data_IF_087651126390
#
_entry.id   IF_087651126390
#
_cell.length_a   1.000
_cell.length_b   1.000
_cell.length_c   1.000
_cell.angle_alpha   90.00
_cell.angle_beta   90.00
_cell.angle_gamma   90.00
#
_symmetry.space_group_name_H-M   'P 1'
#
loop_
_entity.id
_entity.type
_entity.pdbx_description
1 polymer ?
#
# COMPACT_ATOMS: atom_id res chain seq x y z
N UNK A 1 -31.40 -19.62 -12.57
CA UNK A 1 -30.37 -18.06 -12.49
C UNK A 1 -31.19 -18.16 -10.89
N UNK A 2 -30.04 -17.81 -9.96
CA UNK A 2 -30.03 -17.71 -8.67
C UNK A 2 -29.27 -16.31 -8.51
N UNK A 3 -29.84 -15.23 -8.13
CA UNK A 3 -29.05 -14.15 -7.86
C UNK A 3 -28.59 -13.82 -6.90
N UNK A 4 -27.50 -14.45 -5.96
CA UNK A 4 -26.29 -14.16 -5.09
C UNK A 4 -26.72 -12.99 -4.62
N UNK A 5 -27.85 -12.40 -3.62
CA UNK A 5 -27.57 -10.88 -3.01
C UNK A 5 -26.05 -10.02 -3.02
N UNK A 6 -25.73 -9.57 -3.40
CA UNK A 6 -24.49 -8.84 -3.61
C UNK A 6 -24.42 -7.67 -2.36
N UNK A 7 -24.67 -7.92 -1.46
CA UNK A 7 -24.72 -7.49 -0.12
C UNK A 7 -24.04 -7.55 1.00
N UNK A 8 -23.24 -8.83 0.38
CA UNK A 8 -22.68 -9.66 1.55
C UNK A 8 -21.01 -9.72 1.51
N UNK A 9 -20.16 -8.91 0.47
CA UNK A 9 -19.10 -8.88 0.23
C UNK A 9 -18.22 -7.68 0.56
N UNK A 10 -19.21 -6.67 0.84
CA UNK A 10 -18.16 -5.13 1.65
C UNK A 10 -18.42 -5.66 3.40
N UNK A 11 -17.95 -6.73 3.62
CA UNK A 11 -16.74 -6.70 4.90
C UNK A 11 -15.78 -6.32 4.69
N UNK A 12 -15.84 -4.70 5.10
CA UNK A 12 -14.81 -3.85 4.75
C UNK A 12 -13.45 -4.08 5.69
N UNK A 13 -12.69 -4.64 5.27
CA UNK A 13 -11.79 -5.30 5.80
C UNK A 13 -10.88 -3.79 6.75
N UNK A 14 -11.79 -2.99 7.82
CA UNK A 14 -11.35 -2.19 8.15
C UNK A 14 -9.69 -1.90 9.18
N UNK A 15 -8.94 -2.30 8.07
CA UNK A 15 -7.16 -2.02 8.67
C UNK A 15 -7.65 -0.70 9.56
N UNK A 16 -6.87 -0.87 10.51
CA UNK A 16 -7.25 0.20 11.87
C UNK A 16 -6.08 1.11 11.07
N UNK A 17 -6.46 2.24 11.38
CA UNK A 17 -5.33 3.49 10.40
C UNK A 17 -4.22 3.44 10.98
N UNK A 18 -2.81 4.06 10.21
CA UNK A 18 -1.54 3.56 10.59
C UNK A 18 -1.40 4.06 12.18
N UNK A 19 -1.98 5.51 11.99
CA UNK A 19 -2.17 6.05 13.88
C UNK A 19 -2.96 5.30 14.81
N UNK A 20 -3.94 4.39 14.77
CA UNK A 20 -4.20 3.93 15.57
C UNK A 20 -3.57 2.32 16.15
N UNK A 21 -2.69 1.96 14.83
CA UNK A 21 -1.71 0.96 15.33
C UNK A 21 -0.73 1.69 16.16
N UNK A 22 -0.04 2.64 15.69
CA UNK A 22 0.89 3.24 16.35
C UNK A 22 0.73 3.68 17.88
N UNK A 23 -0.37 3.97 18.51
CA UNK A 23 -0.81 4.37 19.52
C UNK A 23 -1.27 3.42 20.50
N UNK A 24 -1.86 2.58 20.05
CA UNK A 24 -2.11 1.03 20.36
C UNK A 24 -0.98 0.12 20.21
N UNK A 25 0.13 0.07 20.17
CA UNK A 25 1.73 -0.99 20.21
C UNK A 25 2.01 -0.06 21.11
N UNK A 26 2.53 1.46 20.99
CA UNK A 26 3.15 2.13 22.15
C UNK A 26 3.00 1.95 23.37
N UNK A 27 1.33 2.07 23.21
CA UNK A 27 1.02 2.28 25.02
C UNK A 27 1.02 0.54 25.44
N UNK A 28 0.57 0.15 24.93
CA UNK A 28 0.92 -1.56 24.86
C UNK A 28 2.46 -2.09 25.45
N UNK A 29 3.57 -1.45 24.58
CA UNK A 29 4.87 -1.30 24.90
C UNK A 29 5.18 -0.88 26.02
N UNK A 30 4.34 0.20 26.24
CA UNK A 30 5.50 1.29 27.65
C UNK A 30 3.99 0.44 28.47
N UNK A 31 3.36 -0.24 28.32
CA UNK A 31 2.43 -0.99 29.87
C UNK A 31 3.69 -1.98 29.96
N UNK A 32 3.96 -2.71 29.64
CA UNK A 32 5.16 -4.09 29.58
C UNK A 32 6.22 -3.77 30.17
N UNK A 33 6.86 -2.57 29.13
CA UNK A 33 7.96 -2.13 29.89
C UNK A 33 7.92 -1.99 31.36
N UNK A 34 7.23 -0.90 31.69
CA UNK A 34 6.50 -0.45 33.22
C UNK A 34 6.36 -1.94 33.92
N UNK A 35 5.32 -2.65 33.46
CA UNK A 35 5.74 -4.06 33.80
C UNK A 35 7.24 -4.86 34.61
N UNK A 36 7.89 -4.27 33.47
CA UNK A 36 8.97 -5.24 33.97
C UNK A 36 9.92 -4.23 35.11
N UNK A 37 10.25 -2.73 35.00
CA UNK A 37 10.60 -1.92 35.80
C UNK A 37 10.06 -2.37 37.24
N UNK A 38 8.61 -2.35 37.32
CA UNK A 38 8.29 -3.28 38.82
C UNK A 38 9.13 -4.46 39.22
N UNK A 39 8.80 -4.90 38.07
CA UNK A 39 9.67 -7.05 38.58
C UNK A 39 10.91 -6.39 39.13
N UNK A 40 11.86 -5.57 38.45
CA UNK A 40 13.14 -5.68 38.62
C UNK A 40 13.03 -4.96 40.31
N UNK A 41 12.43 -3.61 40.11
CA UNK A 41 12.85 -2.91 41.61
C UNK A 41 11.36 -4.03 42.68
N UNK A 42 10.58 -4.86 42.64
CA UNK A 42 10.05 -5.71 43.20
C UNK A 42 11.11 -6.83 43.69
N UNK A 43 12.39 -7.46 42.77
CA UNK A 43 13.62 -7.86 43.06
C UNK A 43 14.29 -7.49 43.85
N UNK A 44 14.88 -6.10 44.08
CA UNK A 44 15.89 -5.31 44.41
C UNK A 44 15.02 -5.00 46.18
N UNK A 45 13.70 -4.76 46.47
CA UNK A 45 13.45 -5.08 47.58
C UNK A 45 12.92 -5.80 48.45
N UNK A 46 13.47 -7.13 47.65
CA UNK A 46 13.51 -8.63 47.99
C UNK A 46 11.90 -9.12 48.25
N UNK A 47 10.66 -8.21 47.17
CA UNK A 47 9.60 -8.38 47.62
C UNK A 47 9.35 -9.38 46.63
N UNK A 48 9.66 -10.04 45.80
CA UNK A 48 9.62 -10.64 44.76
C UNK A 48 11.00 -11.88 44.78
N UNK A 49 11.13 -13.49 44.77
CA UNK A 49 11.41 -14.43 45.09
C UNK A 49 12.58 -13.92 43.37
N UNK A 50 13.70 -14.70 43.22
CA UNK A 50 14.31 -14.45 42.36
C UNK A 50 14.13 -15.20 41.57
N UNK A 51 13.76 -16.68 41.16
CA UNK A 51 13.61 -17.39 40.40
C UNK A 51 12.37 -17.00 39.22
N UNK A 52 11.07 -16.23 40.04
CA UNK A 52 10.33 -16.59 39.71
C UNK A 52 10.07 -14.76 39.10
N UNK A 53 10.69 -13.67 39.72
CA UNK A 53 11.43 -12.47 38.39
C UNK A 53 11.85 -12.91 37.35
N UNK A 54 12.90 -13.43 37.62
CA UNK A 54 13.69 -13.90 36.32
C UNK A 54 12.95 -15.11 35.26
N UNK A 55 12.33 -15.54 35.92
CA UNK A 55 11.09 -16.14 34.84
C UNK A 55 10.16 -15.20 33.62
N UNK A 56 9.61 -14.62 34.19
CA UNK A 56 8.68 -13.48 34.32
C UNK A 56 9.37 -12.64 33.24
N UNK A 57 10.72 -11.94 33.48
CA UNK A 57 11.47 -11.30 32.64
C UNK A 57 11.82 -12.10 31.05
N UNK A 58 12.13 -13.17 31.55
CA UNK A 58 12.43 -13.82 30.40
C UNK A 58 11.51 -14.16 28.80
N UNK A 59 10.42 -13.85 29.52
CA UNK A 59 9.13 -13.72 28.62
C UNK A 59 8.71 -12.38 28.47
N UNK A 60 8.50 -11.28 29.25
CA UNK A 60 7.81 -9.88 28.99
C UNK A 60 9.15 -9.34 28.83
N UNK A 61 10.99 -9.64 28.51
CA UNK A 61 11.56 -8.87 28.44
C UNK A 61 11.66 -8.69 26.55
N UNK A 62 11.43 -9.79 26.31
CA UNK A 62 11.64 -9.96 24.64
C UNK A 62 10.43 -9.65 24.08
N UNK A 63 9.36 -9.82 24.71
CA UNK A 63 7.97 -9.18 23.92
C UNK A 63 8.12 -7.33 23.90
N UNK A 64 8.28 -7.45 25.48
CA UNK A 64 8.08 -5.90 25.37
C UNK A 64 9.32 -5.51 24.25
N UNK A 65 10.53 -5.86 23.84
CA UNK A 65 11.34 -5.14 22.96
C UNK A 65 10.70 -5.63 21.52
N UNK A 66 10.11 -6.65 21.37
CA UNK A 66 9.47 -6.85 19.94
C UNK A 66 8.25 -5.64 19.95
N UNK A 67 7.70 -5.41 20.78
CA UNK A 67 6.47 -4.06 20.31
C UNK A 67 7.11 -3.09 20.22
N UNK A 68 8.27 -2.72 21.04
CA UNK A 68 8.78 -1.78 20.43
C UNK A 68 9.39 -1.25 19.36
N UNK A 69 10.10 -2.54 18.69
CA UNK A 69 10.61 -2.75 17.49
C UNK A 69 9.47 -2.44 16.28
N UNK A 70 8.41 -2.79 16.90
CA UNK A 70 7.20 -2.51 16.03
C UNK A 70 6.67 -1.60 16.04
N UNK A 71 6.56 -0.56 17.04
CA UNK A 71 6.20 0.34 17.17
C UNK A 71 6.62 1.57 16.53
N UNK A 72 8.10 1.70 16.26
CA UNK A 72 8.96 2.51 15.64
C UNK A 72 8.57 2.22 14.09
N UNK A 73 8.38 0.98 13.60
CA UNK A 73 7.86 0.86 12.16
C UNK A 73 6.79 1.45 11.75
N UNK A 74 5.97 1.19 13.02
CA UNK A 74 4.91 1.80 12.51
C UNK A 74 4.75 3.48 12.24
N UNK A 75 5.40 4.32 13.46
CA UNK A 75 6.25 5.75 13.91
C UNK A 75 6.26 6.01 12.05
N UNK A 76 7.07 5.31 11.53
CA UNK A 76 7.36 5.03 9.48
C UNK A 76 6.44 5.57 8.88
N UNK A 77 5.45 4.48 8.91
CA UNK A 77 4.35 4.91 8.31
C UNK A 77 3.88 5.93 8.16
N UNK A 78 3.22 6.55 8.80
CA UNK A 78 2.79 7.49 9.44
C UNK A 78 3.78 8.94 8.56
N UNK A 79 4.71 8.89 8.34
CA UNK A 79 5.44 9.82 7.89
C UNK A 79 5.43 9.34 6.21
N UNK A 80 5.07 8.27 5.74
CA UNK A 80 5.21 7.55 4.19
C UNK A 80 4.39 9.02 3.56
N UNK A 81 5.03 9.78 2.41
CA UNK A 81 3.75 10.01 1.95
C UNK A 81 2.33 9.57 0.88
N UNK A 82 1.84 10.17 0.84
CA UNK A 82 0.53 9.52 0.32
C UNK A 82 0.05 10.42 -0.92
N UNK A 83 0.30 9.64 -1.85
CA UNK A 83 -0.56 10.02 -3.37
C UNK A 83 -1.87 9.71 -3.36
N UNK A 84 -2.41 10.43 -3.85
CA UNK A 84 -3.78 10.54 -4.71
C UNK A 84 -3.59 10.69 -5.82
N UNK A 85 -4.21 9.34 -6.67
CA UNK A 85 -4.16 9.56 -8.05
C UNK A 85 -5.87 9.97 -8.69
N UNK A 86 -5.91 10.89 -9.95
CA UNK A 86 -7.17 10.59 -10.28
C UNK A 86 -7.37 10.95 -11.91
N UNK A 87 -8.36 10.42 -12.43
CA UNK A 87 -8.40 10.67 -13.94
C UNK A 87 -9.79 11.19 -14.12
N UNK A 88 -10.21 11.73 -15.00
CA UNK A 88 -11.54 12.40 -15.34
C UNK A 88 -12.86 11.42 -16.00
N UNK A 89 -11.78 10.19 -16.82
CA UNK A 89 -13.45 9.04 -17.07
C UNK A 89 -12.12 7.88 -16.39
N UNK A 90 -12.90 6.32 -15.96
CA UNK A 90 -12.59 5.51 -15.95
C UNK A 90 -13.04 4.44 -17.44
N UNK A 91 -13.54 4.86 -17.95
CA UNK A 91 -13.92 4.58 -19.53
C UNK A 91 -13.29 5.41 -20.94
N UNK A 92 -12.41 4.63 -21.19
CA UNK A 92 -11.13 5.50 -21.88
C UNK A 92 -11.25 4.67 -23.51
N UNK A 93 -11.51 5.42 -24.90
CA UNK A 93 -11.56 4.65 -26.26
C UNK A 93 -10.02 5.26 -26.56
N UNK A 94 -9.87 4.74 -27.68
CA UNK A 94 -8.17 5.28 -28.03
C UNK A 94 -8.82 5.90 -29.09
N UNK A 95 -7.79 7.03 -29.01
CA UNK A 95 -7.70 8.66 -29.69
C UNK A 95 -8.50 9.37 -28.50
N UNK A 96 -8.77 8.91 -27.32
CA UNK A 96 -9.32 9.58 -25.89
C UNK A 96 -8.44 10.56 -25.36
N UNK A 97 -8.39 11.28 -25.08
CA UNK A 97 -7.42 12.38 -23.71
C UNK A 97 -7.68 12.31 -22.36
N UNK A 98 -6.96 11.33 -21.93
CA UNK A 98 -7.27 11.05 -20.35
C UNK A 98 -6.46 12.27 -19.74
N UNK A 99 -7.07 13.05 -18.72
CA UNK A 99 -6.65 13.70 -17.97
C UNK A 99 -6.31 13.04 -16.36
N UNK A 100 -5.27 12.83 -16.38
CA UNK A 100 -4.54 11.97 -15.20
C UNK A 100 -4.09 13.89 -14.27
N UNK A 101 -4.30 13.47 -13.09
CA UNK A 101 -3.66 14.23 -12.03
C UNK A 101 -3.59 13.49 -10.65
N UNK A 102 -2.40 14.45 -10.02
CA UNK A 102 -2.33 13.52 -8.79
C UNK A 102 -1.78 14.47 -7.88
N UNK A 103 -1.77 14.14 -6.82
CA UNK A 103 -1.50 15.09 -5.22
C UNK A 103 -0.47 13.90 -4.36
N UNK A 104 0.53 14.52 -3.60
CA UNK A 104 0.66 13.34 -2.86
C UNK A 104 1.07 14.34 -1.28
N UNK A 105 0.62 14.02 -0.38
CA UNK A 105 0.33 14.69 0.55
C UNK A 105 1.22 14.31 1.67
N UNK A 106 2.33 14.82 2.86
CA UNK A 106 3.23 14.40 3.79
C UNK A 106 4.58 15.04 3.24
N UNK A 107 5.47 14.23 3.30
CA UNK A 107 7.01 14.44 3.10
C UNK A 107 7.05 14.23 1.07
N UNK A 108 6.24 14.77 0.76
CA UNK A 108 6.86 14.72 -1.15
C UNK A 108 7.95 15.43 -1.43
N UNK A 109 8.67 15.96 -0.48
CA UNK A 109 9.97 16.43 -1.30
C UNK A 109 11.16 15.33 -0.64
N UNK A 110 10.94 14.38 -0.39
CA UNK A 110 11.71 13.20 -0.26
C UNK A 110 11.59 12.13 -1.76
N UNK A 111 10.42 12.28 -1.96
CA UNK A 111 10.27 11.78 -3.60
C UNK A 111 11.03 11.99 -4.53
N UNK A 112 12.16 11.11 -5.18
CA UNK A 112 13.25 11.45 -6.14
C UNK A 112 12.72 11.74 -7.19
N UNK A 113 12.01 10.28 -7.35
CA UNK A 113 11.15 10.62 -8.96
C UNK A 113 10.08 9.87 -8.83
N UNK A 114 8.99 10.81 -9.66
CA UNK A 114 7.47 9.99 -9.92
C UNK A 114 7.35 9.51 -11.67
N UNK A 115 6.84 8.18 -11.67
CA UNK A 115 6.57 7.40 -12.79
C UNK A 115 5.05 7.16 -12.80
N UNK A 116 4.70 7.19 -13.62
CA UNK A 116 2.69 6.74 -13.96
C UNK A 116 3.00 5.52 -15.17
N UNK A 117 2.42 4.76 -14.80
CA UNK A 117 2.15 3.72 -16.26
C UNK A 117 1.18 2.93 -16.20
N UNK A 118 0.65 2.85 -17.29
CA UNK A 118 -0.51 1.90 -17.57
C UNK A 118 -0.03 0.64 -17.71
N UNK A 119 -0.31 -0.56 -16.63
CA UNK A 119 0.28 -1.56 -16.56
C UNK A 119 -1.58 -2.43 -17.08
N UNK A 120 -1.36 -3.40 -17.78
CA UNK A 120 -2.51 -4.09 -18.30
C UNK A 120 -1.78 -5.90 -17.97
N UNK A 121 -2.70 -6.53 -18.00
CA UNK A 121 -2.85 -7.59 -17.41
C UNK A 121 -3.44 -8.80 -18.57
N UNK A 122 -3.60 -9.65 -19.26
CA UNK A 122 -4.31 -10.30 -20.02
C UNK A 122 -5.45 -10.69 -19.05
N UNK A 123 -6.43 -10.98 -18.84
CA UNK A 123 -7.58 -11.77 -17.96
C UNK A 123 -7.84 -13.26 -18.85
N UNK A 124 -6.94 -14.34 -18.30
CA UNK A 124 -7.61 -16.00 -18.54
C UNK A 124 -8.78 -16.01 -17.68
N UNK A 125 -9.08 -16.56 -18.06
CA UNK A 125 -10.47 -17.39 -16.74
C UNK A 125 -9.98 -18.59 -16.24
N UNK A 126 -9.01 -18.94 -16.63
CA UNK A 126 -7.92 -19.86 -15.62
C UNK A 126 -7.28 -19.42 -14.77
N UNK A 127 -6.61 -18.18 -14.93
CA UNK A 127 -5.32 -17.96 -13.58
C UNK A 127 -6.38 -16.98 -12.90
N UNK A 128 -7.55 -16.71 -12.79
CA UNK A 128 -8.76 -15.74 -11.89
C UNK A 128 -8.95 -17.03 -10.82
N UNK A 129 -8.92 -18.05 -10.80
CA UNK A 129 -8.70 -18.97 -9.36
C UNK A 129 -7.50 -18.99 -9.04
N UNK A 130 -6.31 -17.97 -8.97
CA UNK A 130 -5.15 -17.98 -7.97
C UNK A 130 -5.33 -16.41 -7.35
N UNK A 131 -4.74 -16.01 -6.59
CA UNK A 131 -4.58 -14.64 -5.76
C UNK A 131 -4.23 -13.89 -7.49
N UNK A 132 -4.74 -12.69 -7.24
CA UNK A 132 -3.72 -11.10 -7.86
C UNK A 132 -2.12 -11.45 -8.02
N UNK A 133 -1.76 -11.91 -6.42
CA UNK A 133 -0.72 -11.49 -6.44
C UNK A 133 0.41 -12.97 -7.08
N UNK A 134 -0.81 -14.09 -7.27
CA UNK A 134 0.30 -15.15 -7.88
C UNK A 134 0.07 -14.90 -9.20
N UNK A 135 -0.96 -14.60 -10.05
CA UNK A 135 -1.18 -14.41 -11.39
C UNK A 135 0.33 -13.18 -11.83
N UNK A 136 0.22 -12.04 -11.23
CA UNK A 136 1.20 -10.98 -11.03
C UNK A 136 2.76 -11.54 -11.34
N UNK A 137 2.73 -12.56 -10.78
CA UNK A 137 4.14 -13.69 -10.68
C UNK A 137 4.42 -14.41 -11.87
N UNK A 138 3.42 -15.23 -12.56
CA UNK A 138 3.38 -16.45 -13.91
C UNK A 138 3.35 -16.13 -14.46
N UNK A 139 3.06 -15.07 -15.70
CA UNK A 139 3.41 -15.08 -16.67
C UNK A 139 3.79 -13.57 -17.40
N UNK A 140 4.96 -13.86 -18.95
CA UNK A 140 4.80 -13.13 -19.80
C UNK A 140 3.61 -12.32 -20.24
N UNK A 141 2.96 -12.09 -20.06
CA UNK A 141 1.25 -11.63 -20.33
C UNK A 141 1.13 -10.02 -19.43
N UNK A 142 2.24 -9.61 -18.95
CA UNK A 142 2.06 -7.87 -18.41
C UNK A 142 2.83 -7.36 -19.54
N UNK A 143 2.00 -6.28 -19.70
CA UNK A 143 2.23 -5.23 -20.76
C UNK A 143 2.76 -4.14 -19.54
N UNK A 144 3.32 -3.11 -20.09
CA UNK A 144 3.76 -1.93 -19.11
C UNK A 144 3.58 -0.52 -20.24
N UNK A 145 2.94 0.37 -20.31
CA UNK A 145 3.43 1.65 -20.76
C UNK A 145 3.44 2.96 -19.91
N UNK A 146 4.66 3.04 -20.23
CA UNK A 146 5.32 4.10 -19.11
C UNK A 146 4.13 5.86 -19.82
N UNK A 147 3.62 6.46 -18.96
CA UNK A 147 3.24 7.48 -19.35
C UNK A 147 2.96 9.00 -18.82
N UNK A 148 4.33 8.93 -17.88
CA UNK A 148 5.15 10.21 -17.44
C UNK A 148 5.93 9.65 -16.38
N UNK A 149 6.65 10.58 -16.39
CA UNK A 149 8.01 10.76 -15.81
C UNK A 149 8.32 11.69 -15.07
N UNK A 150 8.64 12.03 -13.98
CA UNK A 150 9.40 13.81 -13.11
C UNK A 150 10.08 13.51 -12.09
N UNK A 151 11.34 14.37 -12.23
CA UNK A 151 12.12 14.19 -11.12
C UNK A 151 12.13 16.13 -10.42
N UNK A 152 10.90 16.67 -11.11
CA UNK A 152 10.78 17.86 -10.31
C UNK A 152 10.12 18.20 -8.98
N UNK A 153 10.57 18.66 -8.27
CA UNK A 153 9.84 18.47 -6.92
C UNK A 153 8.51 19.37 -6.96
N UNK A 154 8.16 20.22 -7.39
CA UNK A 154 6.90 20.71 -7.87
C UNK A 154 5.55 20.01 -8.43
N UNK A 155 6.70 19.12 -9.67
CA UNK A 155 5.23 18.80 -10.38
C UNK A 155 5.31 17.00 -9.63
N UNK A 156 5.68 17.02 -8.73
CA UNK A 156 5.77 15.51 -7.96
C UNK A 156 5.04 16.07 -6.64
N UNK A 157 5.18 16.79 -6.46
CA UNK A 157 3.79 16.89 -5.23
C UNK A 157 2.59 17.71 -5.64
N UNK A 158 2.43 18.11 -7.01
CA UNK A 158 1.25 17.28 -7.63
C UNK A 158 0.98 18.11 -8.98
N UNK A 159 0.31 17.34 -9.93
CA UNK A 159 0.26 17.73 -10.81
C UNK A 159 -0.81 17.02 -12.07
N UNK A 160 -0.62 17.70 -13.02
CA UNK A 160 -1.81 17.40 -14.34
C UNK A 160 -1.26 16.97 -15.40
N UNK A 161 -1.44 15.63 -16.25
CA UNK A 161 -0.78 15.39 -17.81
C UNK A 161 -2.28 14.97 -18.30
N UNK A 162 -1.94 15.71 -19.54
CA UNK A 162 -2.76 15.15 -20.61
C UNK A 162 -2.25 13.41 -21.23
N UNK A 163 -2.68 12.30 -21.40
CA UNK A 163 -2.35 11.31 -22.56
C UNK A 163 -3.28 11.03 -23.10
N UNK A 164 -3.01 10.83 -24.51
CA UNK A 164 -3.99 10.12 -25.64
C UNK A 164 -3.35 8.78 -25.79
N UNK A 165 -4.55 8.22 -25.49
CA UNK A 165 -4.86 6.40 -25.88
C UNK A 165 -4.22 6.27 -27.02
N UNK A 166 -2.98 5.46 -27.65
CA UNK A 166 -2.78 5.45 -28.73
C UNK A 166 -3.61 3.71 -29.03
N UNK A 167 -3.66 3.89 -30.39
CA UNK A 167 -4.48 2.34 -30.90
C UNK A 167 -3.65 1.38 -30.89
N UNK A 168 -2.70 1.15 -30.05
CA UNK A 168 -1.71 -0.07 -29.57
C UNK A 168 -1.79 -0.58 -28.35
N UNK A 169 -2.72 0.52 -27.96
CA UNK A 169 -3.18 -0.78 -26.33
C UNK A 169 -4.02 -1.43 -26.41
N UNK A 170 -4.36 -2.60 -26.01
CA UNK A 170 -4.73 -3.37 -26.44
C UNK A 170 -6.65 -3.22 -25.26
N UNK A 171 -7.76 -3.35 -26.09
CA UNK A 171 -8.38 -3.14 -25.25
C UNK A 171 -9.17 -4.22 -24.01
N UNK A 172 -10.14 -3.90 -23.47
CA UNK A 172 -10.35 -4.70 -21.87
C UNK A 172 -11.34 -5.80 -22.33
N UNK A 173 -12.07 -5.74 -23.75
CA UNK A 173 -13.24 -5.87 -24.21
C UNK A 173 -12.60 -7.13 -25.54
N UNK A 174 -13.00 -8.22 -25.74
CA UNK A 174 -12.70 -8.69 -26.78
C UNK A 174 -12.05 -10.49 -26.66
N UNK A 175 -11.36 -10.98 -27.44
CA UNK A 175 -11.27 -12.50 -27.62
C UNK A 175 -10.07 -12.33 -26.53
N UNK A 176 -8.97 -11.58 -26.03
CA UNK A 176 -8.01 -11.67 -25.70
C UNK A 176 -8.19 -10.21 -24.62
N UNK A 177 -9.04 -10.48 -23.59
CA UNK A 177 -9.48 -9.24 -22.88
C UNK A 177 -8.39 -8.72 -21.95
N UNK A 178 -7.61 -7.72 -21.48
CA UNK A 178 -7.17 -6.66 -20.72
C UNK A 178 -7.89 -6.32 -19.50
N UNK A 179 -6.93 -6.36 -18.40
CA UNK A 179 -7.72 -5.88 -17.03
C UNK A 179 -5.99 -4.71 -17.27
N UNK A 180 -6.76 -3.48 -17.11
CA UNK A 180 -5.49 -2.34 -16.75
C UNK A 180 -5.79 -1.70 -15.78
N UNK A 181 -4.72 -1.17 -15.27
CA UNK A 181 -4.51 -0.50 -13.98
C UNK A 181 -3.35 0.44 -14.22
N UNK A 182 -3.88 1.74 -14.07
CA UNK A 182 -3.04 3.23 -13.73
C UNK A 182 -2.35 3.12 -12.57
N UNK A 183 -1.15 2.95 -12.67
CA UNK A 183 0.06 2.95 -11.24
C UNK A 183 0.81 3.99 -11.60
N UNK A 184 0.54 4.67 -10.13
CA UNK A 184 1.77 6.09 -9.33
C UNK A 184 2.42 5.18 -8.97
N UNK A 185 3.78 5.65 -9.15
CA UNK A 185 4.92 4.81 -7.94
C UNK A 185 5.96 6.57 -7.83
N UNK A 186 5.94 6.47 -6.95
CA UNK A 186 7.12 7.60 -6.48
C UNK A 186 8.43 6.55 -5.35
N UNK A 187 9.56 7.24 -6.16
CA UNK A 187 10.71 6.35 -5.31
C UNK A 187 11.06 7.17 -4.27
N UNK A 188 11.49 6.57 -2.70
CA UNK A 188 12.41 7.43 -2.02
C UNK A 188 13.36 6.82 -1.49
N UNK A 189 14.57 7.24 -1.54
CA UNK A 189 16.14 6.59 -0.78
C UNK A 189 15.58 6.46 0.53
N UNK A 190 15.75 5.07 0.81
CA UNK A 190 15.93 4.76 2.20
C UNK A 190 14.62 4.69 2.83
N UNK A 191 13.65 4.98 2.12
CA UNK A 191 12.02 5.01 2.71
C UNK A 191 11.35 3.89 1.75
N UNK A 192 10.33 3.71 1.93
CA UNK A 192 9.28 2.86 1.42
C UNK A 192 8.60 3.52 0.06
N UNK A 193 8.99 3.22 -0.98
CA UNK A 193 8.13 3.54 -2.24
C UNK A 193 6.52 4.32 -1.90
N UNK A 194 6.13 5.32 -2.68
CA UNK A 194 4.99 5.62 -2.69
C UNK A 194 4.21 5.05 -3.52
N UNK A 195 2.86 4.31 -3.15
CA UNK A 195 1.85 3.63 -4.26
C UNK A 195 0.77 4.48 -4.47
N UNK A 196 0.31 4.43 -5.72
CA UNK A 196 -1.32 4.38 -6.19
C UNK A 196 -1.41 3.85 -7.15
N UNK A 197 -2.60 3.36 -7.18
CA UNK A 197 -3.35 2.57 -8.20
C UNK A 197 -4.67 2.46 -8.81
N UNK A 198 -4.95 2.93 -9.66
CA UNK A 198 -6.94 2.91 -10.30
C UNK A 198 -6.71 2.12 -11.50
N UNK A 199 -7.67 1.11 -11.40
CA UNK A 199 -9.02 0.24 -12.66
C UNK A 199 -9.22 0.97 -13.62
N UNK A 200 -8.89 0.91 -14.61
CA UNK A 200 -9.25 1.61 -15.70
C UNK A 200 -10.13 0.46 -17.14
N UNK A 201 -10.86 0.63 -17.75
CA UNK A 201 -11.55 0.32 -19.00
C UNK A 201 -11.14 0.72 -20.31
N UNK A 202 -10.24 0.07 -21.16
CA UNK A 202 -9.91 0.70 -22.57
C UNK A 202 -10.98 0.33 -23.38
N UNK A 203 -11.24 0.99 -24.11
CA UNK A 203 -12.18 0.23 -25.21
C UNK A 203 -11.75 1.28 -26.47
N UNK A 204 -12.41 0.42 -27.87
CA UNK A 204 -12.22 0.46 -29.08
C UNK A 204 -13.32 1.97 -29.58
N UNK A 205 -12.43 2.77 -30.31
CA UNK A 205 -13.51 4.07 -30.34
C UNK A 205 -14.63 4.04 -31.00
#
# INVERSE_FOLDING_TARGET
MHRIPLAEIDAVNTQPSPWTRFFVSGFLATVLVGACAMLIQGMRVGGIPLPFGIGFLCILGPLASLLLFFTGGNFLMVFTPRATLSIDSDAIRHGDTLKIKWRIRGAAHKVQDLKIFLTGFQKDERAFKVSKDMVERILDLRRTVEIFESSSPVEIRSGSFSWTVPESVPVSTGLAPMAWTLRLQGSIAGWPDVYEEIDVDVFDA
#
